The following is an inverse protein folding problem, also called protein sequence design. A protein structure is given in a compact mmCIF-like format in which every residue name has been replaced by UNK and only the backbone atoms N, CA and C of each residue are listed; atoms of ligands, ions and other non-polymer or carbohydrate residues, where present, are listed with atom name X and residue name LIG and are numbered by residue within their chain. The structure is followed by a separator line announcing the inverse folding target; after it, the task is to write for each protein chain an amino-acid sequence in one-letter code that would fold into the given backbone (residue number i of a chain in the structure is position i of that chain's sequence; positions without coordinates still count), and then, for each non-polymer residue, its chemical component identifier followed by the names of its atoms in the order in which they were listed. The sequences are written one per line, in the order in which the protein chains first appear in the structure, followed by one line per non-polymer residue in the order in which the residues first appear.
data_IF_383445086749
#
_entry.id   IF_383445086749
#
_cell.length_a   1.000
_cell.length_b   1.000
_cell.length_c   1.000
_cell.angle_alpha   90.00
_cell.angle_beta   90.00
_cell.angle_gamma   90.00
#
_symmetry.space_group_name_H-M   'P 1'
#
loop_
_entity.id
_entity.type
_entity.pdbx_description
1 polymer ?
#
# COMPACT_ATOMS: atom_id res chain seq x y z
N UNK A 1 -7.81 2.93 -13.06
CA UNK A 1 -7.57 3.50 -11.58
C UNK A 1 -6.15 2.91 -11.83
N UNK A 2 -5.85 1.63 -11.92
CA UNK A 2 -4.29 1.09 -11.65
C UNK A 2 -3.84 1.41 -12.97
N UNK A 3 -4.23 1.74 -13.96
CA UNK A 3 -3.49 2.43 -15.08
C UNK A 3 -3.17 3.82 -15.42
N UNK A 4 -4.02 4.49 -13.91
CA UNK A 4 -3.00 5.91 -13.80
C UNK A 4 -1.84 5.70 -13.00
N UNK A 5 -1.80 4.81 -11.61
CA UNK A 5 -0.62 4.65 -11.33
C UNK A 5 0.64 4.07 -12.28
N UNK A 6 0.27 3.10 -13.12
CA UNK A 6 1.28 2.49 -14.19
C UNK A 6 1.76 3.61 -15.06
N UNK A 7 0.86 4.47 -15.48
CA UNK A 7 1.43 5.73 -16.44
C UNK A 7 2.21 6.33 -15.20
N UNK A 8 1.56 6.63 -14.63
CA UNK A 8 2.39 8.19 -13.63
C UNK A 8 4.09 7.30 -13.29
N UNK A 9 4.11 5.74 -12.80
CA UNK A 9 5.01 4.98 -13.11
C UNK A 9 6.31 5.36 -13.88
N UNK A 10 5.55 4.67 -15.24
CA UNK A 10 6.49 4.67 -16.57
C UNK A 10 6.96 6.45 -16.56
N UNK A 11 6.34 7.47 -16.39
CA UNK A 11 6.54 8.45 -16.92
C UNK A 11 7.91 9.32 -16.11
N UNK A 12 7.24 9.17 -14.57
CA UNK A 12 8.13 10.15 -13.61
C UNK A 12 9.36 9.06 -12.60
N UNK A 13 9.24 7.30 -12.85
CA UNK A 13 10.15 6.85 -12.32
C UNK A 13 10.39 5.47 -13.62
N UNK A 14 11.29 6.20 -14.49
CA UNK A 14 11.13 5.24 -15.56
C UNK A 14 12.31 3.92 -15.09
N UNK A 15 13.06 4.22 -13.98
CA UNK A 15 14.28 3.01 -13.57
C UNK A 15 13.42 1.76 -12.72
N UNK A 16 11.91 1.75 -12.37
CA UNK A 16 10.70 1.35 -11.60
C UNK A 16 10.67 0.03 -12.77
N UNK A 17 11.05 -0.86 -12.56
CA UNK A 17 10.34 -2.50 -13.03
C UNK A 17 8.95 -2.33 -12.45
N UNK A 18 7.92 -2.10 -13.91
CA UNK A 18 6.78 -2.38 -13.68
C UNK A 18 6.09 -3.49 -14.04
N UNK A 19 6.59 -4.71 -14.66
CA UNK A 19 5.89 -5.55 -14.24
C UNK A 19 5.36 -6.30 -13.24
N UNK A 20 6.00 -5.84 -12.26
CA UNK A 20 5.80 -5.79 -10.99
C UNK A 20 4.56 -5.85 -10.68
N UNK A 21 4.27 -4.43 -11.09
CA UNK A 21 2.64 -3.87 -10.92
C UNK A 21 1.35 -4.81 -11.91
N UNK A 22 1.95 -4.85 -12.94
CA UNK A 22 1.29 -5.91 -14.18
C UNK A 22 1.24 -7.24 -13.98
N UNK A 23 1.73 -7.88 -13.34
CA UNK A 23 1.45 -9.40 -12.92
C UNK A 23 1.00 -9.59 -11.44
N UNK A 24 1.04 -8.42 -10.71
CA UNK A 24 0.09 -8.29 -9.48
C UNK A 24 -1.47 -9.01 -9.79
N UNK A 25 -2.14 -9.81 -9.04
CA UNK A 25 -3.18 -9.94 -8.94
C UNK A 25 -4.20 -8.22 -8.30
N UNK A 26 -5.01 -7.79 -9.00
CA UNK A 26 -5.62 -6.73 -8.86
C UNK A 26 -7.13 -6.93 -8.39
N UNK A 27 -6.86 -6.59 -6.94
CA UNK A 27 -7.96 -6.33 -6.08
C UNK A 27 -8.65 -5.25 -5.25
N UNK A 28 -9.84 -5.11 -5.65
CA UNK A 28 -10.36 -3.42 -5.25
C UNK A 28 -11.10 -3.81 -4.08
N UNK A 29 -11.49 -2.83 -3.53
CA UNK A 29 -12.74 -2.88 -2.37
C UNK A 29 -13.46 -1.76 -2.61
N UNK A 30 -15.24 -1.77 -2.85
CA UNK A 30 -15.61 -0.61 -3.23
C UNK A 30 -16.17 -0.21 -1.68
N UNK A 31 -16.91 0.93 -1.21
CA UNK A 31 -16.75 1.51 0.32
C UNK A 31 -17.44 0.55 1.23
N UNK A 32 -18.67 -0.49 0.24
CA UNK A 32 -19.62 -0.86 1.22
C UNK A 32 -18.67 -2.19 1.73
N UNK A 33 -17.66 -2.94 1.11
CA UNK A 33 -16.54 -3.95 1.94
C UNK A 33 -15.72 -3.17 1.93
N UNK A 34 -15.14 -2.07 2.42
CA UNK A 34 -14.42 -0.97 3.00
C UNK A 34 -15.29 -0.71 4.66
N UNK A 35 -16.54 -0.78 4.42
CA UNK A 35 -16.90 -0.30 5.81
C UNK A 35 -17.51 -1.52 6.47
N UNK A 36 -17.73 -2.55 5.60
CA UNK A 36 -17.67 -4.01 6.16
C UNK A 36 -16.30 -4.36 7.16
N UNK A 37 -15.32 -4.33 6.42
CA UNK A 37 -13.80 -4.38 7.69
C UNK A 37 -13.52 -3.70 8.45
N UNK A 38 -14.28 -2.06 8.24
CA UNK A 38 -13.81 -1.20 9.26
C UNK A 38 -14.85 -1.92 10.36
N UNK A 39 -16.25 -1.47 10.43
CA UNK A 39 -17.10 -1.78 11.17
C UNK A 39 -16.64 -3.66 12.31
N UNK A 40 -15.98 -4.57 10.98
CA UNK A 40 -15.42 -5.84 11.72
C UNK A 40 -14.59 -5.97 12.71
N UNK A 41 -13.69 -4.67 12.54
CA UNK A 41 -12.49 -4.37 12.82
C UNK A 41 -12.66 -3.79 14.61
N UNK A 42 -13.81 -2.51 14.55
CA UNK A 42 -13.93 -2.19 15.46
C UNK A 42 -14.79 -3.30 16.48
N UNK A 43 -15.80 -4.18 16.02
CA UNK A 43 -16.54 -5.53 16.64
C UNK A 43 -15.61 -6.05 17.61
N UNK A 44 -14.35 -5.99 17.02
CA UNK A 44 -13.12 -7.10 17.03
C UNK A 44 -13.43 -8.64 16.50
N UNK A 45 -14.36 -8.55 15.55
CA UNK A 45 -15.04 -9.62 15.10
C UNK A 45 -13.80 -10.79 13.94
N UNK A 46 -12.62 -9.81 14.10
CA UNK A 46 -11.59 -10.22 12.91
C UNK A 46 -10.10 -11.10 13.45
N UNK A 47 -10.39 -12.59 13.97
CA UNK A 47 -9.91 -13.16 14.49
C UNK A 47 -8.56 -12.53 13.80
N UNK A 48 -7.26 -12.37 14.38
CA UNK A 48 -5.92 -11.96 13.34
C UNK A 48 -5.36 -13.38 13.51
N UNK A 49 -5.02 -13.58 11.91
CA UNK A 49 -4.17 -14.64 11.44
C UNK A 49 -2.99 -14.18 11.34
N UNK A 50 -1.72 -14.84 11.70
CA UNK A 50 -0.32 -14.54 10.96
C UNK A 50 -0.13 -14.02 9.59
N UNK A 51 0.19 -12.98 9.17
CA UNK A 51 0.46 -12.31 8.36
C UNK A 51 0.24 -13.48 6.88
N UNK A 52 1.48 -14.42 7.66
CA UNK A 52 1.61 -15.47 5.99
C UNK A 52 0.74 -16.53 6.08
N UNK A 53 -0.14 -16.74 6.91
CA UNK A 53 -1.11 -17.70 6.78
C UNK A 53 -2.02 -16.82 4.88
N UNK A 54 -1.80 -15.52 4.81
CA UNK A 54 -2.24 -15.29 3.76
C UNK A 54 -1.67 -16.03 2.36
N UNK A 55 -2.95 -16.85 1.76
CA UNK A 55 -2.26 -17.34 0.57
C UNK A 55 -2.44 -16.86 -0.70
N UNK A 56 -2.35 -15.29 -0.88
CA UNK A 56 -1.98 -14.76 -1.52
C UNK A 56 -0.42 -14.21 -1.83
N UNK A 57 0.31 -14.38 -2.42
CA UNK A 57 1.62 -14.19 -2.30
C UNK A 57 2.54 -12.42 -2.98
N UNK A 58 1.73 -11.92 -4.37
CA UNK A 58 1.60 -10.92 -4.96
C UNK A 58 0.59 -10.20 -5.31
N UNK A 59 0.23 -8.94 -4.73
CA UNK A 59 -1.10 -8.47 -5.25
C UNK A 59 -0.99 -7.64 -4.81
N UNK A 60 -2.63 -6.32 -5.84
CA UNK A 60 -2.18 -5.22 -5.49
C UNK A 60 -3.66 -5.05 -5.16
N UNK A 61 -3.67 -4.63 -3.83
CA UNK A 61 -4.69 -3.97 -2.87
C UNK A 61 -5.22 -2.38 -3.16
N UNK A 62 -6.24 -2.17 -3.71
CA UNK A 62 -6.81 -1.33 -4.07
C UNK A 62 -8.23 -0.71 -2.83
N UNK A 63 -8.50 0.27 -2.20
CA UNK A 63 -9.40 0.93 -1.75
C UNK A 63 -9.51 2.79 -1.46
N UNK A 64 -10.30 3.25 -1.75
CA UNK A 64 -10.67 4.56 -1.94
C UNK A 64 -9.46 5.25 -2.80
N UNK A 65 -8.62 6.06 -2.09
CA UNK A 65 -7.13 6.31 -3.19
C UNK A 65 -5.90 6.17 -3.01
N UNK A 66 -6.43 4.97 -2.22
CA UNK A 66 -5.29 4.21 -1.88
C UNK A 66 -4.69 2.74 -2.27
N UNK A 67 -3.13 2.97 -2.76
CA UNK A 67 -3.09 1.35 -3.64
C UNK A 67 -1.86 0.69 -2.99
N UNK A 68 -1.73 -0.65 -2.82
CA UNK A 68 -0.86 -0.78 -1.77
C UNK A 68 -0.69 -2.15 -2.61
N UNK A 69 1.28 -2.47 -3.22
CA UNK A 69 1.13 -3.71 -3.84
C UNK A 69 1.89 -4.23 -2.99
N UNK A 70 1.44 -5.46 -2.35
CA UNK A 70 1.85 -6.88 -1.22
C UNK A 70 2.61 -7.64 -1.97
N UNK A 71 3.85 -7.98 -1.32
CA UNK A 71 4.55 -8.84 -2.18
C UNK A 71 4.81 -10.18 -0.51
N UNK A 72 4.96 -11.18 -0.95
CA UNK A 72 5.38 -11.66 -0.08
C UNK A 72 7.02 -12.05 0.18
N UNK A 73 7.61 -11.60 1.17
CA UNK A 73 9.08 -11.95 1.33
C UNK A 73 9.60 -13.60 1.24
N UNK A 74 10.83 -13.18 0.30
CA UNK A 74 11.42 -14.46 0.63
C UNK A 74 12.89 -14.49 1.02
N UNK A 75 13.11 -13.40 1.47
CA UNK A 75 14.28 -13.17 2.03
C UNK A 75 14.17 -13.50 3.06
N UNK A 76 15.79 -14.09 3.90
CA UNK A 76 15.82 -14.93 5.26
C UNK A 76 15.74 -13.56 6.49
N UNK A 77 14.98 -12.51 6.31
CA UNK A 77 14.15 -11.49 7.40
C UNK A 77 13.11 -12.03 8.02
N UNK A 78 12.98 -11.26 9.34
CA UNK A 78 11.64 -11.68 10.53
C UNK A 78 10.04 -10.82 9.36
N UNK A 79 10.69 -10.08 8.54
CA UNK A 79 9.33 -9.88 7.47
C UNK A 79 8.50 -10.63 6.89
N UNK A 80 7.06 -10.96 6.87
CA UNK A 80 6.54 -11.70 6.47
C UNK A 80 5.90 -11.63 4.91
N UNK A 81 6.11 -9.78 4.70
CA UNK A 81 5.50 -9.29 3.47
C UNK A 81 6.74 -7.81 3.30
N UNK A 82 6.33 -7.16 1.97
CA UNK A 82 6.97 -6.39 1.63
C UNK A 82 5.89 -5.87 1.31
N UNK A 83 5.96 -4.37 0.84
CA UNK A 83 4.67 -3.53 0.75
C UNK A 83 5.23 -1.73 0.22
N UNK A 84 4.87 -1.32 -1.10
CA UNK A 84 4.25 -0.35 -1.58
C UNK A 84 3.17 0.13 -1.32
N UNK A 85 3.05 1.28 -0.44
CA UNK A 85 2.18 2.17 -0.61
C UNK A 85 2.18 3.46 -1.53
N UNK A 86 1.15 3.49 -2.40
CA UNK A 86 0.79 4.53 -3.47
C UNK A 86 -0.45 5.13 -3.16
N UNK A 87 0.03 6.65 -2.63
CA UNK A 87 -1.81 7.20 -2.16
C UNK A 87 -1.42 8.28 -3.30
N UNK A 88 -3.27 8.70 -4.12
CA UNK A 88 -3.24 9.10 -5.12
C UNK A 88 -3.81 10.70 -4.17
N UNK A 89 -2.86 11.76 -4.49
CA UNK A 89 -3.26 12.76 -3.64
C UNK A 89 -3.00 14.39 -4.68
N UNK A 90 -3.56 15.65 -4.18
CA UNK A 90 -3.62 16.93 -5.10
C UNK A 90 -1.70 17.27 -5.03
N UNK A 91 -1.07 17.50 -5.86
CA UNK A 91 0.54 17.94 -5.60
C UNK A 91 0.53 19.71 -5.52
N UNK A 92 -0.74 20.40 -5.45
CA UNK A 92 -0.79 21.44 -5.07
C UNK A 92 -0.13 21.78 -3.13
N UNK A 93 -0.29 20.23 -2.47
CA UNK A 93 0.41 20.13 -1.24
C UNK A 93 2.21 19.83 -1.02
N UNK A 94 2.68 19.88 -2.04
CA UNK A 94 3.96 19.48 -2.31
C UNK A 94 4.92 20.19 -3.27
N UNK A 95 4.66 20.49 -4.33
CA UNK A 95 4.88 21.89 -4.98
C UNK A 95 4.17 22.39 -5.94
N UNK A 96 4.31 23.88 -6.42
CA UNK A 96 4.19 24.67 -7.64
C UNK A 96 4.27 23.96 -9.04
N UNK A 97 3.27 23.47 -9.36
CA UNK A 97 3.51 23.45 -10.83
C UNK A 97 2.05 23.53 -11.41
N UNK A 98 1.99 24.75 -13.01
CA UNK A 98 0.77 25.47 -13.05
C UNK A 98 0.24 24.12 -13.68
N UNK A 99 0.40 22.61 -13.91
CA UNK A 99 -0.73 21.80 -14.10
C UNK A 99 -0.88 21.65 -12.60
N UNK A 100 -2.80 21.53 -12.48
CA UNK A 100 -3.39 20.89 -11.01
C UNK A 100 -3.31 19.04 -11.54
N UNK A 101 -2.36 18.58 -11.59
CA UNK A 101 -2.14 17.00 -12.01
C UNK A 101 -2.13 16.56 -10.83
N UNK A 102 -2.75 15.40 -10.45
CA UNK A 102 -3.04 14.44 -9.64
C UNK A 102 -1.85 13.56 -9.64
N UNK A 103 -0.92 13.23 -8.69
CA UNK A 103 -0.53 12.05 -8.83
C UNK A 103 -0.18 11.52 -7.30
N UNK A 104 1.02 10.29 -6.89
CA UNK A 104 1.41 9.48 -5.95
C UNK A 104 1.92 9.71 -4.94
N UNK A 105 2.28 9.69 -3.81
CA UNK A 105 2.57 9.63 -2.80
C UNK A 105 3.00 8.01 -2.75
N UNK A 106 4.59 7.64 -2.05
CA UNK A 106 4.76 6.15 -2.10
C UNK A 106 5.58 5.96 -1.10
N UNK A 107 4.91 5.25 -0.24
CA UNK A 107 6.00 4.59 1.08
C UNK A 107 6.17 2.97 1.16
N UNK A 108 7.33 2.42 1.44
CA UNK A 108 7.71 1.51 1.08
C UNK A 108 8.19 0.82 2.59
N UNK A 109 7.40 -0.02 3.02
CA UNK A 109 7.73 -0.69 4.37
C UNK A 109 7.67 -2.22 4.10
N UNK A 110 7.53 -3.14 5.36
CA UNK A 110 7.92 -4.27 5.41
C UNK A 110 6.63 -4.62 6.93
N UNK A 111 6.36 -6.12 6.78
CA UNK A 111 5.89 -6.45 8.32
C UNK A 111 5.84 -7.81 8.30
N UNK A 112 5.81 -8.08 9.73
CA UNK A 112 5.72 -9.16 9.99
C UNK A 112 3.95 -10.31 10.57
N UNK A 113 4.46 -11.43 11.03
CA UNK A 113 3.25 -11.96 11.40
C UNK A 113 1.96 -11.35 12.20
N UNK A 114 2.89 -10.54 12.72
CA UNK A 114 1.73 -9.73 13.79
C UNK A 114 1.75 -8.07 13.09
N UNK A 115 1.74 -8.12 12.08
CA UNK A 115 1.64 -6.50 11.26
C UNK A 115 2.33 -5.33 11.72
N UNK A 116 3.13 -6.27 12.63
CA UNK A 116 3.76 -4.77 12.46
C UNK A 116 5.27 -4.50 11.26
N UNK A 117 5.23 -3.03 11.69
CA UNK A 117 5.55 -2.68 10.41
C UNK A 117 7.13 -1.80 10.89
N UNK A 118 8.09 -2.14 9.43
CA UNK A 118 9.15 -1.34 9.61
C UNK A 118 8.96 -0.30 8.17
N UNK A 119 9.18 0.83 8.26
CA UNK A 119 9.56 1.95 6.96
C UNK A 119 10.75 1.21 6.42
N UNK A 120 10.37 1.69 4.99
CA UNK A 120 11.75 1.17 4.09
C UNK A 120 11.99 2.46 3.50
N UNK A 121 13.39 2.46 2.91
CA UNK A 121 13.45 3.53 1.87
C UNK A 121 12.47 3.28 0.69
N UNK A 122 12.34 4.42 -0.34
CA UNK A 122 11.80 4.70 -1.47
C UNK A 122 12.86 5.51 -2.16
N UNK A 123 12.96 5.04 -3.71
CA UNK A 123 13.19 5.88 -4.60
C UNK A 123 12.13 6.72 -5.32
N UNK A 124 11.25 6.85 -5.43
CA UNK A 124 9.91 6.99 -6.05
C UNK A 124 10.03 8.53 -4.64
N UNK A 125 10.85 9.34 -4.27
CA UNK A 125 10.61 10.54 -3.87
C UNK A 125 10.13 11.81 -4.55
N UNK A 126 8.94 12.59 -4.17
CA UNK A 126 8.99 13.93 -4.97
C UNK A 126 9.74 14.92 -4.66
N UNK A 127 10.13 15.67 -5.73
CA UNK A 127 11.14 16.25 -5.75
C UNK A 127 10.48 17.63 -5.11
N UNK A 128 11.73 18.22 -3.65
CA UNK A 128 11.32 19.13 -3.09
C UNK A 128 9.93 18.74 -1.88
N UNK A 129 9.54 17.70 -1.82
CA UNK A 129 9.05 16.68 -0.60
C UNK A 129 9.81 16.36 0.26
N UNK A 130 9.71 16.81 1.81
CA UNK A 130 10.79 15.95 2.80
C UNK A 130 9.77 15.41 3.28
N UNK A 131 10.53 13.62 3.28
CA UNK A 131 9.95 12.44 3.55
C UNK A 131 10.06 12.44 5.15
N UNK A 132 8.69 12.03 5.37
CA UNK A 132 8.61 12.30 6.76
C UNK A 132 7.99 11.52 7.35
N UNK A 133 9.12 10.31 8.09
CA UNK A 133 8.79 9.02 9.25
C UNK A 133 7.49 8.95 9.75
N UNK A 134 7.50 10.46 10.90
CA UNK A 134 6.65 9.58 11.36
C UNK A 134 5.03 10.41 10.80
N UNK A 135 4.80 10.94 9.46
CA UNK A 135 3.87 11.08 9.22
C UNK A 135 3.64 9.73 7.77
N UNK A 136 4.42 9.38 7.85
CA UNK A 136 4.30 7.98 6.99
C UNK A 136 4.04 6.79 8.22
N UNK A 137 4.48 6.90 8.59
CA UNK A 137 3.98 5.72 10.33
C UNK A 137 2.43 6.09 10.21
N UNK A 138 2.10 7.43 10.50
CA UNK A 138 0.98 7.37 10.97
C UNK A 138 -0.31 7.30 9.76
N UNK A 139 0.41 7.24 8.06
CA UNK A 139 -0.73 6.81 7.24
C UNK A 139 -0.62 5.38 7.01
N UNK A 140 0.59 4.60 7.28
CA UNK A 140 0.06 3.22 7.48
C UNK A 140 -0.15 2.95 8.30
N UNK A 141 -0.27 3.79 9.74
CA UNK A 141 -1.23 2.84 10.71
C UNK A 141 -2.74 3.07 10.65
N UNK A 142 -2.92 3.84 9.48
CA UNK A 142 -4.62 3.89 9.77
C UNK A 142 -5.03 2.95 8.03
N UNK A 143 -4.27 2.43 7.29
CA UNK A 143 -4.09 1.65 6.41
C UNK A 143 -3.85 0.39 6.21
N UNK A 144 -3.11 -0.15 7.36
CA UNK A 144 -2.83 -1.55 8.21
C UNK A 144 -3.74 -2.38 8.48
N UNK A 145 -4.86 -1.82 9.61
CA UNK A 145 -6.23 -2.40 9.91
C UNK A 145 -6.77 -2.92 9.05
N UNK A 146 -6.91 -2.05 7.94
CA UNK A 146 -7.75 -2.55 6.78
C UNK A 146 -7.28 -3.37 5.55
N UNK A 147 -5.79 -3.64 5.53
CA UNK A 147 -5.02 -4.63 5.08
C UNK A 147 -4.87 -5.55 5.47
N UNK A 148 -4.76 -5.96 7.07
CA UNK A 148 -4.89 -6.73 8.18
C UNK A 148 -6.41 -7.89 7.89
N UNK A 149 -7.32 -6.97 7.60
CA UNK A 149 -8.68 -7.54 7.67
C UNK A 149 -9.03 -7.97 6.65
N UNK A 150 -8.57 -7.53 5.35
CA UNK A 150 -8.49 -7.97 4.18
C UNK A 150 -7.66 -9.26 4.00
N UNK A 151 -6.32 -9.03 4.02
CA UNK A 151 -5.29 -10.86 4.23
C UNK A 151 -6.06 -11.72 5.39
N UNK A 152 -6.49 -11.35 6.48
CA UNK A 152 -7.41 -12.47 7.34
C UNK A 152 -8.48 -12.87 6.47
N UNK A 153 -9.11 -12.34 6.07
CA UNK A 153 -10.70 -12.10 5.17
C UNK A 153 -10.78 -13.73 3.61
N UNK A 154 -8.98 -13.59 3.50
CA UNK A 154 -8.64 -14.19 1.95
C UNK A 154 -7.50 -15.52 2.86
N UNK A 155 -7.44 -15.50 3.88
CA UNK A 155 -6.25 -16.65 4.40
C UNK A 155 -7.47 -17.68 4.39
N UNK A 156 -6.35 -19.25 4.45
CA UNK A 156 -7.12 -20.65 4.33
C UNK A 156 -7.05 -20.69 5.64
#
# INVERSE_FOLDING_TARGET
MLNKLVDYIKNNHPGTDIDIYLDAKYIQLNNAQLKQIADALERGDISSLPASSCSAKHFIFHFGSTFILVQKNTTDSNAAFTAELAWETDFLSVRSVRDKAKGFYFINFEFDDDYQVTLLETNKLIEGHVNNADKNQKIIGKVMPVLKGFMTAISD
#
